data_IF_958922783565
#
_entry.id   IF_958922783565
#
_cell.length_a   1.000
_cell.length_b   1.000
_cell.length_c   1.000
_cell.angle_alpha   90.00
_cell.angle_beta   90.00
_cell.angle_gamma   90.00
#
_symmetry.space_group_name_H-M   'P 1'
#
loop_
_entity.id
_entity.type
_entity.pdbx_description
1 polymer ?
#
# COMPACT_ATOMS: atom_id res chain seq x y z
N UNK A 1 -1.54 -3.15 -47.68
CA UNK A 1 -1.83 -2.83 -46.47
C UNK A 1 -1.57 -3.70 -45.28
N UNK A 2 -0.37 -3.01 -44.79
CA UNK A 2 0.15 -3.80 -43.71
C UNK A 2 0.06 -3.43 -42.55
N UNK A 3 -1.05 -4.95 -41.82
CA UNK A 3 -2.22 -4.43 -40.91
C UNK A 3 -0.58 -4.06 -39.17
N UNK A 4 -0.32 -3.48 -39.09
CA UNK A 4 0.49 -3.00 -37.71
C UNK A 4 -0.09 -3.44 -36.45
N UNK A 5 0.33 -4.84 -36.25
CA UNK A 5 0.33 -5.23 -34.96
C UNK A 5 0.32 -4.29 -33.93
N UNK A 6 -0.43 -4.25 -32.70
CA UNK A 6 -0.20 -3.15 -32.07
C UNK A 6 0.65 -3.87 -31.34
N UNK A 7 1.88 -2.76 -30.76
CA UNK A 7 3.01 -3.09 -30.28
C UNK A 7 2.56 -3.34 -28.69
N UNK A 8 2.54 -4.50 -27.72
CA UNK A 8 2.41 -5.35 -26.69
C UNK A 8 3.13 -4.44 -25.60
N UNK A 9 2.92 -3.05 -25.42
CA UNK A 9 4.00 -2.90 -24.64
C UNK A 9 3.52 -3.80 -23.21
N UNK A 10 3.51 -4.95 -23.03
CA UNK A 10 3.72 -6.08 -21.82
C UNK A 10 4.91 -5.27 -21.02
N UNK A 11 4.29 -5.29 -19.60
CA UNK A 11 5.53 -5.13 -18.37
C UNK A 11 6.46 -6.30 -18.57
N UNK A 12 7.96 -6.15 -18.83
CA UNK A 12 8.65 -7.05 -18.52
C UNK A 12 8.05 -7.91 -17.27
N UNK A 13 8.19 -9.33 -17.19
CA UNK A 13 7.54 -10.41 -16.43
C UNK A 13 8.98 -10.53 -15.44
N UNK A 14 9.74 -10.07 -15.24
CA UNK A 14 10.48 -9.83 -14.06
C UNK A 14 9.69 -9.45 -13.02
N UNK A 15 10.08 -9.83 -11.60
CA UNK A 15 9.51 -9.94 -9.78
C UNK A 15 10.94 -9.35 -9.95
N UNK A 16 10.51 -7.93 -9.31
CA UNK A 16 11.85 -6.63 -8.24
C UNK A 16 11.33 -6.58 -7.21
N UNK A 17 12.12 -7.06 -6.60
CA UNK A 17 12.52 -7.57 -4.95
C UNK A 17 13.46 -6.03 -4.43
N UNK A 18 12.76 -5.49 -3.89
CA UNK A 18 13.30 -4.07 -3.07
C UNK A 18 13.35 -4.11 -1.47
N UNK A 19 14.28 -3.15 -1.07
CA UNK A 19 14.69 -3.09 0.20
C UNK A 19 13.35 -2.78 1.15
N UNK A 20 13.06 -4.39 2.08
CA UNK A 20 12.05 -4.55 2.85
C UNK A 20 12.04 -2.97 4.14
N UNK A 21 10.52 -2.89 4.89
CA UNK A 21 10.73 -1.53 5.53
C UNK A 21 11.00 -2.43 6.84
N UNK A 22 12.46 -2.16 7.44
CA UNK A 22 13.65 -2.03 8.14
C UNK A 22 12.83 -2.04 9.83
N UNK A 23 12.15 -0.99 10.15
CA UNK A 23 11.68 -0.48 11.21
C UNK A 23 9.84 -0.68 11.26
N UNK A 24 9.62 -1.51 12.67
CA UNK A 24 8.63 -2.38 12.84
C UNK A 24 7.59 -1.35 13.43
N UNK A 25 8.22 -1.13 14.44
CA UNK A 25 7.78 -0.31 15.31
C UNK A 25 7.76 1.75 15.81
N UNK A 26 6.89 2.06 15.55
CA UNK A 26 6.49 3.55 15.51
C UNK A 26 5.33 4.33 17.20
N UNK A 27 5.77 5.35 17.50
CA UNK A 27 5.34 5.66 18.71
C UNK A 27 3.99 6.50 18.33
N UNK A 28 3.88 6.59 16.96
CA UNK A 28 2.51 6.84 16.37
C UNK A 28 2.31 7.02 14.93
N UNK A 29 1.32 7.24 14.43
CA UNK A 29 0.84 7.35 12.90
C UNK A 29 1.93 8.37 12.55
N UNK A 30 2.05 9.68 12.88
CA UNK A 30 2.91 10.30 12.07
C UNK A 30 4.18 10.05 12.00
N UNK A 31 4.87 9.49 13.11
CA UNK A 31 6.20 9.00 13.19
C UNK A 31 6.22 7.85 11.74
N UNK A 32 5.63 6.78 11.86
CA UNK A 32 5.27 6.23 11.23
C UNK A 32 4.95 6.60 9.42
N UNK A 33 4.26 7.44 9.30
CA UNK A 33 3.73 8.24 7.69
C UNK A 33 5.74 9.07 7.59
N UNK A 34 6.10 9.81 8.72
CA UNK A 34 7.57 10.52 8.22
C UNK A 34 8.40 9.01 7.94
N UNK A 35 8.56 8.17 8.65
CA UNK A 35 9.63 7.07 8.52
C UNK A 35 9.28 6.69 6.90
N UNK A 36 7.88 6.58 7.23
CA UNK A 36 7.45 6.02 4.76
C UNK A 36 7.78 7.24 4.18
N UNK A 37 7.45 8.22 4.18
CA UNK A 37 8.28 9.30 3.46
C UNK A 37 9.97 8.97 2.97
N UNK A 38 10.74 9.05 4.22
CA UNK A 38 12.39 8.64 4.16
C UNK A 38 12.21 7.09 3.31
N UNK A 39 11.84 6.25 3.66
CA UNK A 39 11.81 4.84 2.43
C UNK A 39 11.24 5.15 1.60
N UNK A 40 10.28 5.68 1.30
CA UNK A 40 10.00 5.92 -0.27
C UNK A 40 10.67 6.87 -1.20
N UNK A 41 11.55 7.65 -0.27
CA UNK A 41 12.92 8.51 -0.89
C UNK A 41 13.78 7.77 -1.33
N UNK A 42 14.69 6.72 -0.40
CA UNK A 42 15.48 5.95 -0.52
C UNK A 42 15.51 4.77 -1.45
N UNK A 43 13.81 4.04 -1.20
CA UNK A 43 14.10 2.99 -2.07
C UNK A 43 13.59 3.66 -3.54
N UNK A 44 12.72 4.63 -4.03
CA UNK A 44 12.05 4.96 -4.49
C UNK A 44 11.04 4.31 -5.16
N UNK A 45 10.50 3.73 -3.97
CA UNK A 45 9.06 2.86 -3.97
C UNK A 45 7.57 4.08 -3.29
N UNK A 46 6.90 4.30 -4.15
CA UNK A 46 5.77 5.02 -3.58
C UNK A 46 4.45 4.08 -3.37
N UNK A 47 4.22 4.34 -2.01
CA UNK A 47 2.82 4.14 -1.75
C UNK A 47 1.98 4.86 -0.74
N UNK A 48 0.48 4.43 -0.79
CA UNK A 48 -0.55 5.60 -0.92
C UNK A 48 -1.77 5.24 0.07
N UNK A 49 -2.16 5.92 1.00
CA UNK A 49 -3.32 5.67 1.62
C UNK A 49 -4.10 4.78 1.00
N UNK A 50 -4.66 3.66 0.91
CA UNK A 50 -5.83 2.99 0.80
C UNK A 50 -7.05 3.02 1.66
N UNK A 51 -6.90 2.82 2.75
CA UNK A 51 -7.49 2.47 3.83
C UNK A 51 -7.55 2.29 5.11
N UNK A 52 -8.01 3.30 5.93
CA UNK A 52 -7.93 3.47 7.32
C UNK A 52 -8.81 3.09 8.18
N UNK A 53 -8.86 2.55 9.10
CA UNK A 53 -10.09 2.13 10.21
C UNK A 53 -10.22 3.38 10.83
N UNK A 54 -11.14 4.25 11.32
CA UNK A 54 -11.11 5.36 12.02
C UNK A 54 -10.98 4.47 13.42
N UNK A 55 -10.90 5.62 14.42
CA UNK A 55 -10.74 5.62 15.71
C UNK A 55 -12.10 5.54 16.08
N UNK A 56 -13.30 5.75 15.50
CA UNK A 56 -14.68 5.62 16.26
C UNK A 56 -14.80 4.39 15.85
N UNK A 57 -14.93 3.55 14.37
CA UNK A 57 -15.01 2.45 14.11
C UNK A 57 -14.15 1.31 14.81
N UNK A 58 -12.96 1.44 15.42
CA UNK A 58 -12.01 0.53 16.32
C UNK A 58 -12.93 0.38 17.77
N UNK A 59 -13.28 2.26 18.14
CA UNK A 59 -13.87 1.95 19.24
C UNK A 59 -15.35 1.13 19.42
N UNK A 60 -15.89 0.87 18.44
CA UNK A 60 -17.19 0.41 18.10
C UNK A 60 -16.92 -1.08 18.01
N UNK A 61 -15.85 -1.49 17.24
CA UNK A 61 -15.35 -2.56 17.17
C UNK A 61 -14.76 -3.83 18.73
N UNK A 62 -14.35 -2.65 19.25
CA UNK A 62 -13.55 -3.28 20.72
C UNK A 62 -14.96 -3.07 21.56
N UNK A 63 -15.67 -2.41 21.40
CA UNK A 63 -17.09 -2.48 22.37
C UNK A 63 -17.82 -3.76 22.27
N UNK A 64 -18.18 -4.08 20.61
CA UNK A 64 -19.20 -5.41 20.20
C UNK A 64 -18.03 -6.94 20.87
N UNK A 65 -16.91 -6.37 20.48
CA UNK A 65 -15.99 -7.85 20.66
C UNK A 65 -15.39 -7.91 22.55
N UNK A 66 -15.48 -6.96 23.50
CA UNK A 66 -15.78 -6.96 24.73
C UNK A 66 -17.14 -7.46 24.91
N UNK A 67 -18.18 -7.49 24.00
CA UNK A 67 -19.47 -8.07 24.88
C UNK A 67 -19.29 -9.75 24.50
N UNK A 68 -18.30 -9.89 23.48
CA UNK A 68 -18.12 -11.09 22.67
C UNK A 68 -16.97 -12.34 23.74
N UNK A 69 -16.01 -11.18 24.50
CA UNK A 69 -14.97 -12.16 25.50
C UNK A 69 -13.61 -12.37 24.76
N UNK A 70 -13.14 -11.91 23.52
CA UNK A 70 -12.42 -11.67 22.43
C UNK A 70 -11.33 -10.60 22.84
N UNK A 71 -10.59 -10.98 22.83
CA UNK A 71 -9.37 -10.00 22.48
C UNK A 71 -9.12 -9.36 20.94
N UNK A 72 -9.38 -8.23 20.56
CA UNK A 72 -8.77 -7.25 19.69
C UNK A 72 -9.55 -5.69 20.12
N UNK A 73 -9.09 -4.76 19.32
CA UNK A 73 -8.43 -4.87 18.11
C UNK A 73 -7.81 -3.16 17.88
N UNK A 74 -6.12 -2.90 17.36
CA UNK A 74 -6.68 -1.22 17.20
C UNK A 74 -6.78 -0.50 16.06
N UNK A 75 -6.83 0.49 15.62
CA UNK A 75 -6.37 1.56 14.54
C UNK A 75 -5.93 0.78 13.70
N UNK A 76 -5.90 0.76 12.19
CA UNK A 76 -5.28 -0.36 11.21
C UNK A 76 -5.19 0.68 9.82
N UNK A 77 -4.35 0.65 9.45
CA UNK A 77 -3.96 1.65 7.92
C UNK A 77 -3.27 0.57 6.70
N UNK A 78 -3.79 0.40 5.66
CA UNK A 78 -2.99 -0.09 4.39
C UNK A 78 -3.12 1.30 3.41
N UNK A 79 -1.45 1.04 3.12
CA UNK A 79 -1.06 1.37 1.94
C UNK A 79 -0.52 0.93 0.92
N UNK A 80 -1.05 1.17 -0.58
CA UNK A 80 -0.62 0.31 -1.34
C UNK A 80 0.44 1.24 -2.70
N UNK A 81 0.99 0.36 -3.29
CA UNK A 81 1.64 0.79 -4.53
C UNK A 81 0.82 1.86 -5.67
N UNK A 82 1.28 3.09 -6.32
CA UNK A 82 0.52 3.71 -6.99
C UNK A 82 0.20 3.24 -8.24
N UNK A 83 0.97 1.63 -8.49
CA UNK A 83 0.61 1.39 -9.61
C UNK A 83 -0.38 -0.32 -9.28
N UNK A 84 -0.65 -0.25 -8.24
CA UNK A 84 -1.50 -1.34 -7.87
C UNK A 84 -3.33 -1.39 -8.30
N UNK A 85 -3.48 0.21 -8.53
CA UNK A 85 -4.88 0.35 -8.69
C UNK A 85 -5.14 0.19 -10.03
N UNK A 86 -6.34 -0.48 -10.06
CA UNK A 86 -7.59 -0.58 -11.09
C UNK A 86 -8.86 0.80 -10.84
N UNK A 87 -8.40 1.18 -11.97
CA UNK A 87 -9.85 2.61 -11.99
C UNK A 87 -10.77 2.06 -12.80
N UNK A 88 -11.83 1.66 -12.47
CA UNK A 88 -13.13 1.45 -13.04
C UNK A 88 -12.91 2.63 -14.21
N UNK A 89 -13.40 2.44 -15.55
CA UNK A 89 -13.13 3.44 -16.52
C UNK A 89 -15.02 3.98 -16.60
N UNK A 90 -14.91 5.11 -16.50
CA UNK A 90 -16.40 5.77 -16.65
C UNK A 90 -16.85 5.55 -17.58
N UNK A 91 -16.52 5.31 -18.69
CA UNK A 91 -17.39 4.90 -20.00
C UNK A 91 -18.24 3.75 -19.94
N UNK A 92 -19.34 3.70 -20.43
CA UNK A 92 -20.77 2.75 -20.56
C UNK A 92 -19.73 1.41 -21.60
N UNK A 93 -18.21 1.32 -21.89
CA UNK A 93 -17.74 0.72 -22.46
C UNK A 93 -17.44 0.67 -24.48
N UNK A 94 -18.43 1.48 -24.63
CA UNK A 94 -18.77 1.65 -26.25
C UNK A 94 -17.58 1.36 -27.10
N UNK A 95 -16.28 1.94 -26.71
CA UNK A 95 -15.21 1.95 -27.06
C UNK A 95 -14.10 0.52 -26.48
N UNK A 96 -13.80 -0.33 -26.99
CA UNK A 96 -12.56 -1.01 -26.67
C UNK A 96 -11.09 0.13 -25.48
N UNK A 97 -10.97 -0.27 -24.73
CA UNK A 97 -9.94 0.58 -23.71
C UNK A 97 -8.70 0.03 -23.40
N UNK A 98 -7.63 0.03 -24.53
CA UNK A 98 -6.44 -0.54 -24.75
C UNK A 98 -5.92 -0.67 -23.32
N UNK A 99 -5.88 0.57 -22.76
CA UNK A 99 -5.15 1.00 -21.83
C UNK A 99 -5.30 0.56 -19.79
N UNK A 100 -5.31 -0.63 -19.72
CA UNK A 100 -5.34 -0.72 -18.76
C UNK A 100 -3.99 0.08 -17.63
N UNK A 101 -4.84 1.31 -16.45
CA UNK A 101 -3.52 1.94 -16.13
C UNK A 101 -3.05 1.09 -15.14
N UNK A 102 -3.86 -0.11 -14.65
CA UNK A 102 -3.48 -0.96 -13.74
C UNK A 102 -2.51 -1.89 -13.74
N UNK A 103 -1.02 -1.94 -13.09
CA UNK A 103 -0.52 -2.91 -12.76
C UNK A 103 -0.83 -4.08 -12.06
N UNK A 104 -1.87 -3.90 -11.53
CA UNK A 104 -2.23 -5.31 -10.37
C UNK A 104 -1.01 -5.13 -9.34
N UNK A 105 -0.12 -4.02 -9.25
CA UNK A 105 1.19 -4.50 -8.15
C UNK A 105 0.29 -4.84 -6.79
N UNK A 106 1.22 -5.77 -6.30
CA UNK A 106 0.71 -6.39 -4.79
C UNK A 106 1.61 -5.80 -3.68
N UNK A 107 2.74 -4.86 -4.34
CA UNK A 107 3.12 -4.29 -3.11
C UNK A 107 2.40 -3.41 -2.35
N UNK A 108 2.11 -3.51 -0.96
CA UNK A 108 1.57 -2.62 0.21
C UNK A 108 1.90 -2.75 1.08
N UNK A 109 2.15 -2.27 2.01
CA UNK A 109 1.99 -2.17 3.73
C UNK A 109 1.00 -2.44 4.31
N UNK A 110 1.35 -2.67 5.58
CA UNK A 110 -0.39 -2.93 6.62
C UNK A 110 0.41 -2.43 7.59
N UNK A 111 -0.48 -1.61 8.40
CA UNK A 111 0.21 -1.43 9.98
C UNK A 111 -0.95 -0.98 10.67
N UNK A 112 -0.48 -1.28 11.70
CA UNK A 112 -1.64 -1.61 13.24
C UNK A 112 -1.23 -0.66 14.40
N UNK A 113 -2.23 -0.45 14.83
CA UNK A 113 -1.94 -0.10 16.24
C UNK A 113 -2.04 -1.30 18.16
N UNK A 114 -0.84 -1.45 18.19
CA UNK A 114 -0.69 -2.76 18.75
C UNK A 114 -0.15 -2.77 19.88
N UNK A 115 -0.23 -3.15 21.37
CA UNK A 115 0.62 -3.11 22.37
C UNK A 115 1.97 -3.64 22.28
N UNK A 116 2.46 -3.05 22.94
CA UNK A 116 4.58 -3.09 22.85
C UNK A 116 4.60 -3.60 24.14
N UNK A 117 4.79 -5.02 24.56
CA UNK A 117 5.20 -5.60 25.69
C UNK A 117 6.42 -4.87 26.54
N UNK A 118 7.66 -4.78 25.63
CA UNK A 118 8.43 -4.15 26.33
C UNK A 118 8.87 -2.88 26.32
N UNK A 119 8.02 -1.68 25.76
CA UNK A 119 7.63 -0.01 26.17
C UNK A 119 6.50 0.08 26.85
N UNK A 120 5.97 -1.21 26.86
CA UNK A 120 4.93 -1.40 27.84
C UNK A 120 3.53 0.08 27.41
N UNK A 121 3.72 0.07 26.14
CA UNK A 121 2.85 1.57 25.17
C UNK A 121 2.20 0.93 24.04
N UNK A 122 1.19 1.34 23.67
CA UNK A 122 0.38 1.22 22.39
C UNK A 122 1.62 1.99 21.34
N UNK A 123 1.76 0.74 20.06
CA UNK A 123 2.49 1.08 18.99
C UNK A 123 2.08 1.12 17.88
N UNK A 124 2.43 1.63 16.79
CA UNK A 124 2.08 1.46 15.60
C UNK A 124 3.24 0.52 15.01
N UNK A 125 2.37 -0.64 14.63
CA UNK A 125 3.44 -1.43 14.29
C UNK A 125 3.08 -2.06 12.71
N UNK A 126 4.47 -2.46 12.16
CA UNK A 126 3.71 -3.10 10.72
C UNK A 126 3.88 -4.39 10.70
N UNK A 127 2.26 -5.17 10.53
CA UNK A 127 1.59 -5.87 10.72
C UNK A 127 1.74 -7.09 9.09
N UNK A 128 2.14 -6.29 8.36
CA UNK A 128 2.51 -6.69 6.84
C UNK A 128 3.41 -5.88 5.70
N UNK A 129 4.47 -6.48 5.00
CA UNK A 129 4.85 -5.59 4.19
C UNK A 129 5.04 -6.61 2.56
N UNK A 130 4.83 -6.10 1.90
CA UNK A 130 5.40 -6.81 0.11
C UNK A 130 5.65 -5.62 -0.61
N UNK A 131 7.14 -5.92 -0.73
CA UNK A 131 8.53 -4.81 -1.27
C UNK A 131 8.42 -5.27 -2.84
N UNK A 132 7.24 -6.67 -3.42
CA UNK A 132 7.02 -7.32 -4.13
C UNK A 132 6.87 -6.30 -5.77
N UNK A 133 7.64 -5.90 -6.65
CA UNK A 133 6.94 -5.48 -7.94
C UNK A 133 6.87 -6.07 -9.29
N UNK A 134 5.81 -6.39 -9.68
CA UNK A 134 5.91 -6.84 -11.19
C UNK A 134 6.02 -5.96 -12.31
N UNK A 135 6.72 -4.90 -11.89
CA UNK A 135 7.21 -3.49 -12.49
C UNK A 135 8.34 -3.16 -12.01
N UNK A 136 9.28 -2.63 -13.07
CA UNK A 136 10.03 -1.68 -12.61
C UNK A 136 9.96 -0.81 -11.92
N UNK A 137 10.48 -0.22 -10.42
CA UNK A 137 10.56 0.65 -9.72
C UNK A 137 11.42 1.61 -10.09
N UNK A 138 11.58 2.82 -10.48
CA UNK A 138 13.11 3.96 -10.59
C UNK A 138 12.59 5.08 -10.27
N UNK A 139 13.82 5.91 -9.91
CA UNK A 139 13.91 7.10 -9.64
C UNK A 139 13.11 7.71 -10.62
N UNK A 140 13.59 7.94 -11.79
CA UNK A 140 12.35 8.68 -12.69
C UNK A 140 10.95 8.24 -12.95
N UNK A 141 10.68 7.16 -12.66
CA UNK A 141 9.08 6.58 -12.16
C UNK A 141 8.56 7.68 -10.78
N UNK A 142 9.14 7.32 -9.99
CA UNK A 142 9.29 8.29 -8.82
C UNK A 142 9.18 9.73 -8.37
N UNK A 143 10.18 9.89 -9.36
CA UNK A 143 10.33 11.99 -9.55
C UNK A 143 8.73 12.42 -10.54
N UNK A 144 8.47 11.11 -11.52
CA UNK A 144 6.80 11.99 -12.83
C UNK A 144 5.83 11.12 -11.70
N UNK A 145 5.92 11.07 -10.06
CA UNK A 145 4.18 11.08 -9.50
C UNK A 145 4.98 11.49 -8.65
N UNK A 146 4.32 12.90 -8.80
CA UNK A 146 4.28 13.35 -7.25
C UNK A 146 3.31 13.12 -6.17
N UNK A 147 3.43 13.29 -4.73
CA UNK A 147 2.40 12.85 -3.75
C UNK A 147 0.84 13.27 -3.81
#
# INVERSE_FOLDING_TARGET
MSESKPEVHVPSTGMWEYSPIAKECHESWEAFKEYLVVCQEDTHQLFRLRSSTSVARCNAEIQDQARAGANGGGTSAKYIGTHGWYRKGRSTGQRKSYFGKSMECKAGIKAAVTWNKEERKFMVRVTGSSTSHNHRVDRTVYENHPS
#
